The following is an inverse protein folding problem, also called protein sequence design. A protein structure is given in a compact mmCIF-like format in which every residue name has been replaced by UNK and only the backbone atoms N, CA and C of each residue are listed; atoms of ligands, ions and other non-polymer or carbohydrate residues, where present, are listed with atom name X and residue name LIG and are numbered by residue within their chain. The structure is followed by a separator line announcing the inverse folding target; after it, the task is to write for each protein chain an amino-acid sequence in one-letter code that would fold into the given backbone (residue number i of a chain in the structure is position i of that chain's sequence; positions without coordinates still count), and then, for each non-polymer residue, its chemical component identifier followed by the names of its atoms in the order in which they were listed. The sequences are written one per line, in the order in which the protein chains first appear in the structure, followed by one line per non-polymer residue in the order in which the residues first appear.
data_IF_875885599858
#
_entry.id   IF_875885599858
#
_cell.length_a   1.000
_cell.length_b   1.000
_cell.length_c   1.000
_cell.angle_alpha   90.00
_cell.angle_beta   90.00
_cell.angle_gamma   90.00
#
_symmetry.space_group_name_H-M   'P 1'
#
loop_
_entity.id
_entity.type
_entity.pdbx_description
1 polymer ?
#
# COMPACT_ATOMS: atom_id res chain seq x y z
N UNK A 1 26.34 -4.46 -1.64
CA UNK A 1 25.07 -3.33 -1.64
C UNK A 1 23.80 -3.85 -1.79
N UNK A 2 22.90 -5.15 -2.34
CA UNK A 2 21.97 -5.46 -2.60
C UNK A 2 21.28 -5.99 -1.44
N UNK A 3 22.60 -7.13 -0.67
CA UNK A 3 21.53 -6.83 1.05
C UNK A 3 21.36 -6.00 1.86
N UNK A 4 21.84 -4.95 1.57
CA UNK A 4 21.46 -3.74 2.23
C UNK A 4 19.56 -3.37 2.16
N UNK A 5 19.77 -3.19 0.73
CA UNK A 5 18.14 -3.09 0.18
C UNK A 5 17.75 -4.28 0.06
N UNK A 6 17.53 -5.40 1.57
CA UNK A 6 16.69 -6.53 1.33
C UNK A 6 16.61 -7.52 0.37
N UNK A 7 17.52 -6.99 -0.86
CA UNK A 7 17.94 -8.90 -1.80
C UNK A 7 18.45 -9.58 -1.62
N UNK A 8 18.77 -10.80 -1.69
CA UNK A 8 19.46 -11.97 -1.71
C UNK A 8 20.18 -11.86 -3.03
N UNK A 9 21.19 -12.92 -3.18
CA UNK A 9 22.31 -12.94 -3.93
C UNK A 9 21.27 -13.80 -5.17
N UNK A 10 20.75 -14.37 -5.16
CA UNK A 10 19.36 -15.12 -6.56
C UNK A 10 18.57 -14.19 -6.81
N UNK A 11 18.44 -13.18 -6.18
CA UNK A 11 17.42 -12.31 -6.43
C UNK A 11 18.68 -11.07 -7.06
N UNK A 12 19.53 -10.60 -6.66
CA UNK A 12 20.68 -10.29 -7.42
C UNK A 12 20.90 -10.64 -9.06
N UNK A 13 21.15 -12.04 -8.89
CA UNK A 13 21.34 -12.73 -10.48
C UNK A 13 20.24 -13.13 -11.11
N UNK A 14 19.27 -12.91 -10.69
CA UNK A 14 18.44 -13.15 -11.13
C UNK A 14 17.53 -11.36 -12.04
N UNK A 15 18.23 -10.66 -11.09
CA UNK A 15 17.69 -8.73 -11.89
C UNK A 15 18.52 -8.65 -12.86
N UNK A 16 20.35 -9.14 -12.95
CA UNK A 16 21.29 -9.37 -13.80
C UNK A 16 20.63 -9.92 -14.98
N UNK A 17 20.05 -11.12 -15.24
CA UNK A 17 19.57 -11.82 -16.03
C UNK A 17 18.37 -10.86 -16.78
N UNK A 18 17.65 -10.08 -16.39
CA UNK A 18 16.65 -9.47 -16.45
C UNK A 18 16.99 -8.21 -17.34
N UNK A 19 17.84 -7.49 -17.02
CA UNK A 19 18.63 -6.31 -17.17
C UNK A 19 19.50 -6.83 -18.72
N UNK A 20 20.17 -8.06 -18.32
CA UNK A 20 21.17 -8.25 -19.46
C UNK A 20 22.46 -7.73 -18.99
N UNK A 21 22.82 -6.96 -17.81
CA UNK A 21 23.61 -5.92 -17.39
C UNK A 21 23.98 -5.85 -16.09
N UNK A 22 24.72 -5.71 -15.55
CA UNK A 22 25.03 -5.22 -13.96
C UNK A 22 23.68 -3.93 -13.95
N UNK A 23 22.83 -3.88 -12.68
CA UNK A 23 22.11 -2.51 -12.35
C UNK A 23 23.34 -1.58 -11.46
N UNK A 24 22.70 -0.18 -11.13
CA UNK A 24 23.43 0.34 -10.70
C UNK A 24 22.89 0.53 -9.43
N UNK A 25 23.42 1.67 -8.34
CA UNK A 25 22.58 2.01 -7.17
C UNK A 25 21.39 2.17 -7.38
N UNK A 26 20.28 2.81 -8.51
CA UNK A 26 19.22 3.36 -8.30
C UNK A 26 18.70 2.34 -8.64
N UNK A 27 18.70 1.71 -9.56
CA UNK A 27 18.10 0.40 -9.92
C UNK A 27 18.12 -0.84 -9.06
N UNK A 28 19.33 -1.27 -8.40
CA UNK A 28 18.93 -1.72 -7.28
C UNK A 28 18.36 -1.46 -5.95
N UNK A 29 18.09 -0.28 -5.33
CA UNK A 29 17.20 0.61 -4.35
C UNK A 29 15.61 0.22 -5.33
N UNK A 30 14.91 0.44 -6.61
CA UNK A 30 14.05 0.32 -6.89
C UNK A 30 14.01 -1.46 -7.05
N UNK A 31 15.01 -2.32 -7.52
CA UNK A 31 14.59 -3.55 -7.68
C UNK A 31 14.02 -4.02 -5.96
N UNK A 32 14.95 -3.61 -4.80
CA UNK A 32 14.99 -4.03 -3.66
C UNK A 32 13.67 -3.52 -2.96
N UNK A 33 12.63 -2.55 -3.36
CA UNK A 33 11.66 -2.25 -2.95
C UNK A 33 10.66 -2.85 -3.34
N UNK A 34 11.02 -2.95 -4.85
CA UNK A 34 9.39 -3.55 -5.85
C UNK A 34 9.41 -5.00 -5.56
N UNK A 35 10.80 -5.85 -5.28
CA UNK A 35 10.96 -7.77 -5.14
C UNK A 35 11.03 -7.32 -3.83
N UNK A 36 10.39 -6.76 -2.84
CA UNK A 36 10.25 -6.71 -1.09
C UNK A 36 9.20 -7.92 -1.14
N UNK A 37 8.73 -8.09 -0.09
CA UNK A 37 7.83 -9.44 0.36
C UNK A 37 6.58 -8.78 0.46
N UNK A 38 6.42 -7.21 0.62
CA UNK A 38 5.62 -6.90 0.30
C UNK A 38 5.19 -6.07 -0.40
N UNK A 39 6.03 -5.94 -1.52
CA UNK A 39 5.06 -5.60 -2.65
C UNK A 39 5.05 -6.57 -3.79
N UNK A 40 5.83 -7.41 -3.73
CA UNK A 40 6.14 -8.39 -4.88
C UNK A 40 5.09 -9.50 -4.73
N UNK A 41 4.62 -9.36 -3.73
CA UNK A 41 3.74 -10.78 -2.56
C UNK A 41 4.29 -12.49 -2.91
N UNK A 42 5.95 -12.25 -3.10
CA UNK A 42 6.75 -13.69 -4.00
C UNK A 42 6.39 -14.62 -3.24
N UNK A 43 6.15 -14.84 -2.17
CA UNK A 43 5.98 -16.17 -1.07
C UNK A 43 4.29 -16.68 -1.35
N UNK A 44 3.57 -15.66 -0.99
CA UNK A 44 1.88 -15.81 -1.18
C UNK A 44 1.27 -15.43 -2.68
N UNK A 45 1.79 -14.60 -3.43
CA UNK A 45 0.91 -14.83 -4.58
C UNK A 45 0.89 -15.77 -5.33
N UNK A 46 1.81 -17.61 -5.90
CA UNK A 46 0.99 -18.27 -6.15
C UNK A 46 0.18 -19.26 -5.56
N UNK A 47 -0.33 -18.97 -4.20
CA UNK A 47 -1.45 -19.68 -3.02
C UNK A 47 -2.21 -18.82 -3.63
N UNK A 48 -2.42 -17.20 -3.43
CA UNK A 48 -3.43 -16.59 -3.66
C UNK A 48 -4.13 -16.89 -5.14
N UNK A 49 -3.26 -16.85 -6.02
CA UNK A 49 -3.75 -17.19 -7.71
C UNK A 49 -4.88 -18.30 -7.30
N UNK A 50 -4.82 -19.35 -6.15
CA UNK A 50 -5.85 -20.70 -6.26
C UNK A 50 -7.32 -19.78 -5.95
N UNK A 51 -7.39 -18.83 -5.40
CA UNK A 51 -8.96 -18.41 -4.93
C UNK A 51 -9.64 -17.84 -6.29
N UNK A 52 -11.03 -18.35 -5.68
CA UNK A 52 -12.04 -17.99 -6.71
C UNK A 52 -12.02 -16.31 -7.08
N UNK A 53 -12.04 -15.77 -8.52
CA UNK A 53 -11.84 -14.23 -8.01
C UNK A 53 -13.40 -14.07 -9.42
N UNK A 54 -14.03 -14.64 -9.77
CA UNK A 54 -15.02 -14.47 -10.52
C UNK A 54 -16.31 -14.23 -9.69
N UNK A 55 -17.31 -13.58 -9.92
CA UNK A 55 -18.53 -13.75 -9.62
C UNK A 55 -19.59 -13.08 -10.36
N UNK A 56 -20.73 -12.85 -10.03
CA UNK A 56 -22.25 -12.18 -10.48
C UNK A 56 -21.76 -10.80 -9.58
N UNK A 57 -21.71 -9.22 -10.33
CA UNK A 57 -21.40 -8.47 -9.73
C UNK A 57 -20.11 -8.15 -9.68
N UNK A 58 -18.99 -9.28 -9.90
CA UNK A 58 -17.92 -8.33 -9.52
C UNK A 58 -17.42 -7.65 -10.81
N UNK A 59 -17.10 -5.90 -10.75
CA UNK A 59 -16.67 -5.19 -11.55
C UNK A 59 -14.82 -4.98 -11.63
N UNK A 60 -14.40 -5.15 -10.29
CA UNK A 60 -13.09 -5.42 -10.50
C UNK A 60 -12.76 -6.14 -9.02
N UNK A 61 -11.43 -7.06 -9.95
CA UNK A 61 -10.83 -8.02 -8.98
C UNK A 61 -9.52 -7.49 -8.52
N UNK A 62 -8.74 -8.82 -8.36
CA UNK A 62 -7.26 -8.44 -7.97
C UNK A 62 -6.70 -8.17 -8.81
N UNK A 63 -5.75 -7.20 -8.64
CA UNK A 63 -5.29 -6.49 -10.05
C UNK A 63 -4.99 -5.06 -10.20
N UNK A 64 -6.54 -4.65 -9.37
CA UNK A 64 -6.76 -2.86 -9.13
C UNK A 64 -6.41 -2.44 -7.79
N UNK A 65 -6.50 -1.26 -7.45
CA UNK A 65 -6.06 -0.51 -6.41
C UNK A 65 -7.05 -1.37 -5.01
N UNK A 66 -8.42 -1.14 -5.39
CA UNK A 66 -9.59 -1.90 -4.67
C UNK A 66 -10.48 -2.75 -5.20
N UNK A 67 -11.07 -3.49 -5.07
CA UNK A 67 -12.03 -4.46 -5.15
C UNK A 67 -13.35 -3.62 -5.30
N UNK A 68 -13.93 -4.05 -6.60
CA UNK A 68 -15.55 -3.16 -6.67
C UNK A 68 -16.51 -4.19 -7.43
N UNK A 69 -17.90 -4.58 -6.50
CA UNK A 69 -18.93 -4.86 -6.87
C UNK A 69 -19.90 -4.23 -6.99
N UNK A 70 -20.77 -4.29 -8.04
CA UNK A 70 -22.27 -3.88 -8.40
C UNK A 70 -22.92 -3.95 -7.13
N UNK A 71 -23.78 -3.12 -7.52
CA UNK A 71 -25.15 -2.44 -6.44
C UNK A 71 -25.99 -2.43 -7.06
N UNK A 72 -26.11 -2.78 -8.09
CA UNK A 72 -27.65 -1.93 -9.04
C UNK A 72 -27.95 -0.27 -9.43
N UNK A 73 -28.91 -0.08 -9.64
CA UNK A 73 -28.74 1.34 -10.59
C UNK A 73 -27.19 2.22 -10.89
N UNK A 74 -26.58 1.23 -11.92
CA UNK A 74 -25.05 1.60 -12.01
C UNK A 74 -24.26 2.16 -11.16
N UNK A 75 -24.44 2.07 -9.98
CA UNK A 75 -23.60 1.77 -8.32
C UNK A 75 -23.06 0.88 -8.36
N UNK A 76 -21.59 0.99 -7.92
CA UNK A 76 -20.72 0.02 -7.25
C UNK A 76 -19.81 0.22 -5.77
N UNK A 77 -19.37 -0.92 -4.87
CA UNK A 77 -19.13 -0.49 -3.73
C UNK A 77 -17.87 -0.95 -3.90
N UNK A 78 -16.90 -0.36 -3.75
CA UNK A 78 -15.28 -0.57 -3.86
C UNK A 78 -14.63 -0.43 -2.25
N UNK A 79 -13.89 -1.82 -1.82
CA UNK A 79 -13.53 -1.91 -0.81
C UNK A 79 -12.26 -2.76 -0.62
N UNK A 80 -11.39 -2.33 0.30
CA UNK A 80 -10.39 -3.28 0.43
C UNK A 80 -9.61 -3.46 1.53
N UNK A 81 -9.25 -4.21 2.16
CA UNK A 81 -7.89 -4.23 3.73
C UNK A 81 -6.88 -4.29 3.45
N UNK A 82 -6.28 -3.33 4.41
CA UNK A 82 -4.69 -3.90 4.70
C UNK A 82 -4.55 -3.96 6.00
N UNK A 83 -2.80 -4.12 6.02
CA UNK A 83 -2.43 -4.24 7.75
C UNK A 83 -1.23 -3.20 7.66
N UNK A 84 -1.28 -2.43 8.94
CA UNK A 84 -0.05 -1.87 9.38
C UNK A 84 0.45 -2.23 10.32
N UNK A 85 0.64 -3.63 10.30
CA UNK A 85 1.02 -4.67 11.84
C UNK A 85 2.16 -3.74 12.72
N UNK A 86 3.58 -3.74 11.67
CA UNK A 86 5.28 -3.11 12.31
C UNK A 86 4.95 -1.84 12.67
N UNK A 87 4.20 -0.83 11.53
CA UNK A 87 4.56 0.69 11.82
C UNK A 87 3.82 0.46 13.37
N UNK A 88 2.61 0.03 13.73
CA UNK A 88 1.75 0.32 14.68
C UNK A 88 2.09 -0.99 16.32
N UNK A 89 2.84 -1.68 15.66
CA UNK A 89 3.88 -2.17 17.04
C UNK A 89 5.20 -1.00 17.74
N UNK A 90 5.56 -0.44 16.92
CA UNK A 90 6.21 0.79 17.18
C UNK A 90 5.97 1.68 17.55
N UNK A 91 5.19 2.58 16.42
CA UNK A 91 4.58 3.92 17.27
C UNK A 91 2.84 3.69 16.97
N UNK A 92 1.90 3.04 17.99
CA UNK A 92 0.49 2.62 17.94
C UNK A 92 -0.38 3.48 16.63
N UNK A 93 -0.16 5.34 16.99
CA UNK A 93 -1.01 6.05 16.68
C UNK A 93 -0.71 6.65 15.08
N UNK A 94 0.62 6.93 15.01
CA UNK A 94 0.60 7.06 13.73
C UNK A 94 0.67 5.69 12.78
N UNK A 95 1.23 4.52 13.35
CA UNK A 95 1.20 3.72 12.55
C UNK A 95 -0.74 3.06 12.13
N UNK A 96 -1.40 3.56 13.21
CA UNK A 96 -2.88 2.67 12.90
C UNK A 96 -3.30 4.26 12.02
N UNK A 97 -3.13 5.32 11.83
CA UNK A 97 -3.47 6.83 11.11
C UNK A 97 -3.20 6.48 9.67
N UNK A 98 -1.72 6.06 9.63
CA UNK A 98 -1.12 5.54 8.44
C UNK A 98 -2.01 5.10 7.42
N UNK A 99 -2.36 3.69 8.36
CA UNK A 99 -3.30 2.50 7.68
C UNK A 99 -4.46 3.05 7.48
N UNK A 100 -4.93 4.05 8.26
CA UNK A 100 -6.22 4.43 7.65
C UNK A 100 -5.88 5.63 6.42
N UNK A 101 -4.84 6.32 5.90
CA UNK A 101 -4.66 7.07 5.20
C UNK A 101 -4.63 6.18 4.16
N UNK A 102 -3.23 5.30 3.98
CA UNK A 102 -3.54 4.44 2.89
C UNK A 102 -5.01 3.33 2.00
N UNK A 103 -5.66 3.48 3.14
CA UNK A 103 -6.58 2.60 2.84
C UNK A 103 -7.58 3.28 2.24
N UNK A 104 -7.63 4.62 2.57
CA UNK A 104 -8.81 5.88 1.88
C UNK A 104 -8.23 5.94 0.63
N UNK A 105 -6.73 5.71 0.22
CA UNK A 105 -6.37 6.21 -0.88
C UNK A 105 -6.46 5.02 -2.41
N UNK A 106 -6.74 3.96 -1.57
CA UNK A 106 -6.67 2.77 -1.82
C UNK A 106 -8.54 2.71 -2.91
N UNK A 107 -9.73 3.35 -2.51
CA UNK A 107 -10.97 3.72 -2.32
C UNK A 107 -10.80 4.86 -3.36
N UNK A 108 -10.13 5.84 -3.25
CA UNK A 108 -10.53 7.13 -4.21
C UNK A 108 -9.64 6.85 -5.38
N UNK A 109 -8.69 6.10 -4.94
CA UNK A 109 -8.13 6.36 -6.82
C UNK A 109 -8.76 5.46 -7.65
N UNK A 110 -10.08 4.58 -7.08
CA UNK A 110 -10.84 3.83 -8.16
C UNK A 110 -12.09 5.10 -8.71
N UNK A 111 -12.01 6.12 -8.09
CA UNK A 111 -12.96 6.96 -7.84
C UNK A 111 -14.27 6.58 -6.89
N UNK A 112 -14.18 6.26 -6.18
CA UNK A 112 -15.06 5.95 -5.15
C UNK A 112 -14.88 6.97 -3.81
N UNK A 113 -15.93 7.30 -3.53
CA UNK A 113 -15.90 8.47 -2.51
C UNK A 113 -16.03 7.17 -0.99
N UNK A 114 -14.64 7.08 0.05
CA UNK A 114 -14.78 6.68 1.08
C UNK A 114 -16.02 6.89 1.45
N UNK A 115 -17.36 5.93 2.28
CA UNK A 115 -18.18 6.35 3.09
C UNK A 115 -17.90 5.43 4.39
N UNK A 116 -17.07 4.51 4.33
CA UNK A 116 -16.65 3.65 5.74
C UNK A 116 -15.66 3.27 5.95
N UNK A 117 -15.31 3.72 7.26
CA UNK A 117 -14.17 2.30 7.38
C UNK A 117 -14.14 1.47 8.69
N UNK A 118 -13.52 0.80 8.58
CA UNK A 118 -13.36 -0.51 9.39
C UNK A 118 -12.17 -1.27 10.22
N UNK A 119 -11.74 -1.30 11.41
CA UNK A 119 -10.82 -1.81 12.06
C UNK A 119 -11.13 -3.56 12.35
N UNK A 120 -9.43 -4.24 12.26
CA UNK A 120 -9.50 -5.64 12.55
C UNK A 120 -8.66 -5.72 13.52
N UNK A 121 -8.76 -5.69 14.33
CA UNK A 121 -7.73 -5.09 15.50
C UNK A 121 -7.23 -6.54 16.63
N UNK A 122 -5.96 -7.09 16.65
CA UNK A 122 -5.74 -8.50 17.22
C UNK A 122 -3.90 -7.74 18.47
N UNK A 123 -4.97 -7.80 19.84
CA UNK A 123 -3.52 -7.57 20.67
C UNK A 123 -3.13 -8.91 22.06
N UNK A 124 -1.94 -8.63 22.25
CA UNK A 124 -2.16 -9.80 23.34
C UNK A 124 -2.52 -9.57 24.73
N UNK A 125 -2.54 -10.26 25.68
CA UNK A 125 -3.10 -9.46 27.38
C UNK A 125 -3.36 -8.57 27.66
N UNK A 126 -5.03 -7.87 27.87
CA UNK A 126 -5.52 -6.66 27.83
C UNK A 126 -4.89 -6.06 29.54
N UNK A 127 -4.53 -7.15 30.39
CA UNK A 127 -4.12 -7.32 31.59
C UNK A 127 -2.33 -6.33 31.45
N UNK A 128 -2.12 -7.00 30.50
CA UNK A 128 -0.32 -6.26 30.50
C UNK A 128 -0.66 -4.54 29.36
N UNK A 129 0.40 -3.73 30.35
CA UNK A 129 0.71 -2.47 30.37
C UNK A 129 1.07 -2.40 29.05
N UNK A 130 2.06 -3.01 27.77
CA UNK A 130 2.16 -2.69 26.45
C UNK A 130 0.89 -3.24 25.94
N UNK A 131 0.42 -3.69 25.75
CA UNK A 131 -1.17 -4.39 25.32
C UNK A 131 -1.85 -3.03 25.38
N UNK A 132 -2.33 -2.42 26.97
CA UNK A 132 -2.81 -1.55 26.91
C UNK A 132 -2.22 -0.29 25.67
N UNK A 133 -1.46 0.11 26.41
CA UNK A 133 -0.63 1.41 25.67
C UNK A 133 -1.12 0.63 23.60
N UNK A 134 -0.70 -0.12 22.93
CA UNK A 134 -0.99 -0.30 22.14
C UNK A 134 -2.38 0.11 21.45
N UNK A 135 -3.01 -0.68 22.33
CA UNK A 135 -4.92 -0.69 21.89
C UNK A 135 -5.08 1.39 22.16
N UNK A 136 -5.16 1.89 23.26
CA UNK A 136 -4.85 3.11 23.29
C UNK A 136 -4.43 4.39 22.30
N UNK A 137 -3.25 3.86 21.64
CA UNK A 137 -2.77 4.70 20.50
C UNK A 137 -3.38 4.02 19.20
N UNK A 138 -3.72 2.59 19.06
CA UNK A 138 -4.44 1.98 17.82
C UNK A 138 -5.56 2.66 17.52
N UNK A 139 -6.28 2.91 18.45
CA UNK A 139 -7.95 3.08 18.59
C UNK A 139 -7.81 4.66 18.41
N UNK A 140 -6.96 5.41 18.74
CA UNK A 140 -6.76 6.88 18.93
C UNK A 140 -6.47 7.18 17.39
N UNK A 141 -5.25 6.57 16.84
CA UNK A 141 -4.58 6.86 15.63
C UNK A 141 -6.02 6.68 14.47
N UNK A 142 -6.69 5.30 14.58
CA UNK A 142 -7.49 4.97 13.80
C UNK A 142 -8.74 6.31 13.47
N UNK A 143 -9.18 6.67 14.58
CA UNK A 143 -10.39 7.12 15.04
C UNK A 143 -9.57 8.87 14.60
N UNK A 144 -8.48 8.94 15.18
CA UNK A 144 -8.34 10.23 14.62
C UNK A 144 -7.84 10.97 13.02
N UNK A 145 -7.53 9.83 12.48
CA UNK A 145 -7.20 9.83 11.23
C UNK A 145 -8.90 10.28 10.15
N UNK A 146 -9.58 8.93 10.51
CA UNK A 146 -11.24 9.07 10.39
C UNK A 146 -12.05 10.32 10.43
N UNK A 147 -11.81 10.76 11.48
CA UNK A 147 -12.26 11.86 12.06
C UNK A 147 -12.16 12.89 11.77
N UNK A 148 -10.65 13.37 11.06
CA UNK A 148 -9.96 14.31 10.12
C UNK A 148 -10.49 14.41 8.82
N UNK A 149 -10.64 13.61 8.49
CA UNK A 149 -10.88 13.33 7.01
C UNK A 149 -12.90 13.20 7.01
N UNK A 150 -13.06 12.92 7.73
CA UNK A 150 -14.62 12.94 7.93
C UNK A 150 -15.26 11.65 7.14
N UNK A 151 -14.49 10.27 7.50
CA UNK A 151 -15.16 9.28 7.30
C UNK A 151 -14.97 8.18 8.50
N UNK A 152 -16.29 7.68 8.77
CA UNK A 152 -16.62 7.33 10.16
C UNK A 152 -16.52 5.53 10.09
N UNK A 153 -15.52 5.44 11.25
CA UNK A 153 -15.34 4.25 11.64
C UNK A 153 -16.61 3.58 12.40
N UNK A 154 -17.15 2.60 11.45
CA UNK A 154 -18.78 2.30 11.74
C UNK A 154 -18.65 0.62 12.36
N UNK A 155 -17.46 0.23 12.42
CA UNK A 155 -17.60 -1.10 13.56
C UNK A 155 -15.84 -1.58 12.63
N UNK A 156 -15.85 -2.73 13.46
CA UNK A 156 -14.98 -3.55 13.63
C UNK A 156 -14.58 -5.11 14.31
N UNK A 157 -13.52 -5.36 14.71
CA UNK A 157 -13.43 -6.62 15.70
C UNK A 157 -12.04 -6.71 16.28
N UNK A 158 -12.17 -6.46 17.48
CA UNK A 158 -11.42 -6.49 18.24
C UNK A 158 -11.10 -8.07 18.88
N UNK A 159 -10.11 -8.77 19.15
CA UNK A 159 -9.52 -9.63 19.49
C UNK A 159 -7.86 -9.77 20.31
N UNK A 160 -8.41 -10.47 21.49
CA UNK A 160 -7.09 -10.53 22.46
C UNK A 160 -6.51 -12.09 22.59
N UNK A 161 -5.38 -12.20 22.46
CA UNK A 161 -4.63 -13.86 22.48
C UNK A 161 -3.47 -13.64 22.96
N UNK A 162 -2.65 -14.75 23.78
CA UNK A 162 -1.66 -14.23 24.13
C UNK A 162 -0.83 -14.27 22.60
N UNK A 163 -0.79 -15.14 21.56
CA UNK A 163 -0.46 -15.23 20.23
C UNK A 163 0.27 -14.16 20.02
N UNK A 164 -0.15 -12.95 20.03
CA UNK A 164 -0.44 -11.16 19.80
C UNK A 164 0.00 -10.55 20.60
N UNK A 165 1.19 -11.15 21.76
CA UNK A 165 1.77 -10.54 22.45
C UNK A 165 3.11 -10.04 21.80
N UNK A 166 3.43 -10.16 21.19
CA UNK A 166 4.84 -10.12 20.52
C UNK A 166 4.51 -9.14 19.30
N UNK A 167 3.53 -9.47 18.38
CA UNK A 167 3.18 -8.88 16.98
C UNK A 167 1.49 -8.86 17.29
N UNK A 168 1.43 -7.43 17.45
CA UNK A 168 -0.25 -6.86 17.46
C UNK A 168 -0.50 -7.22 15.81
N UNK A 169 -2.02 -7.30 14.98
CA UNK A 169 -2.44 -7.15 13.88
C UNK A 169 -3.37 -5.85 14.15
N UNK A 170 -2.93 -4.65 13.10
CA UNK A 170 -3.41 -3.68 13.11
C UNK A 170 -3.90 -3.58 11.70
N UNK A 171 -5.34 -4.31 11.42
CA UNK A 171 -5.48 -4.13 9.58
C UNK A 171 -7.11 -3.15 9.81
N UNK A 172 -7.36 -2.20 8.90
CA UNK A 172 -7.83 -1.44 8.37
C UNK A 172 -8.61 -1.77 6.99
N UNK A 173 -9.82 -2.02 7.10
CA UNK A 173 -10.92 -1.82 5.89
C UNK A 173 -11.35 -0.20 5.89
N UNK A 174 -11.68 0.00 4.42
CA UNK A 174 -12.05 0.91 4.05
C UNK A 174 -13.35 0.43 2.82
N UNK A 175 -14.80 1.34 2.64
CA UNK A 175 -15.32 1.24 1.70
C UNK A 175 -15.60 2.46 1.10
N UNK A 176 -15.99 2.62 -0.18
CA UNK A 176 -16.41 3.67 -0.72
C UNK A 176 -17.79 3.20 -2.10
N UNK A 177 -18.32 4.70 -2.21
CA UNK A 177 -19.20 4.34 -3.19
C UNK A 177 -18.91 4.91 -4.97
N UNK A 178 -19.13 4.48 -5.79
CA UNK A 178 -18.74 4.79 -6.96
C UNK A 178 -20.01 4.57 -8.15
N UNK A 179 -20.11 5.09 -9.07
CA UNK A 179 -21.09 5.52 -10.08
C UNK A 179 -20.27 4.59 -11.10
N UNK A 180 -20.53 3.33 -11.49
CA UNK A 180 -19.94 2.44 -12.79
C UNK A 180 -18.77 3.00 -13.73
N UNK A 181 -19.48 4.10 -14.26
CA UNK A 181 -19.19 5.04 -15.46
C UNK A 181 -18.33 5.76 -14.85
N UNK A 182 -18.13 6.00 -14.15
CA UNK A 182 -16.89 7.15 -13.48
C UNK A 182 -15.76 6.06 -12.94
N UNK A 183 -15.64 4.90 -12.90
CA UNK A 183 -14.50 3.68 -12.48
C UNK A 183 -13.20 4.10 -13.25
N UNK A 184 -12.34 4.61 -12.15
CA UNK A 184 -11.11 4.96 -12.51
C UNK A 184 -10.05 3.61 -12.17
N UNK A 185 -8.68 3.42 -13.23
CA UNK A 185 -8.30 2.40 -13.33
C UNK A 185 -6.57 2.76 -13.11
N UNK A 186 -5.72 2.45 -12.21
CA UNK A 186 -4.55 2.33 -12.34
C UNK A 186 -3.71 2.24 -13.51
N UNK A 187 -3.20 3.04 -14.64
CA UNK A 187 -2.98 2.75 -15.83
C UNK A 187 -2.27 4.07 -16.59
N UNK A 188 -1.37 3.64 -17.21
CA UNK A 188 -0.59 4.73 -17.80
C UNK A 188 -0.47 4.44 -19.34
N UNK A 189 -2.11 4.98 -19.40
CA UNK A 189 -2.29 4.62 -21.17
C UNK A 189 -1.91 6.16 -21.91
N UNK A 190 -1.45 5.37 -23.44
CA UNK A 190 -1.47 6.97 -24.17
C UNK A 190 -0.15 7.32 -23.79
N UNK A 191 0.68 6.69 -24.62
CA UNK A 191 2.17 7.13 -24.70
C UNK A 191 2.40 8.96 -25.63
N UNK A 192 2.87 9.91 -24.97
CA UNK A 192 2.91 11.30 -24.98
C UNK A 192 1.57 11.61 -23.77
N UNK A 193 0.90 10.96 -22.70
CA UNK A 193 0.33 11.76 -21.38
C UNK A 193 1.32 11.90 -20.64
N UNK A 194 1.13 13.22 -20.49
CA UNK A 194 1.56 13.81 -18.89
C UNK A 194 1.51 12.58 -17.59
N UNK A 195 3.12 12.52 -16.64
CA UNK A 195 3.12 12.03 -15.49
C UNK A 195 2.73 13.58 -14.52
N UNK A 196 1.66 13.38 -13.82
CA UNK A 196 1.60 14.79 -13.23
C UNK A 196 1.31 14.08 -11.29
N UNK A 197 2.66 14.53 -10.65
CA UNK A 197 2.09 14.13 -9.05
C UNK A 197 1.80 15.49 -8.46
N UNK A 198 0.81 15.19 -7.28
CA UNK A 198 -0.66 15.80 -6.79
C UNK A 198 -0.33 15.41 -5.55
N UNK A 199 -0.45 16.48 -4.59
CA UNK A 199 -0.23 16.30 -3.38
C UNK A 199 1.35 16.72 -2.80
N UNK A 200 1.57 16.12 -1.45
CA UNK A 200 3.06 16.87 -0.68
C UNK A 200 4.13 16.74 -1.08
N UNK A 201 5.01 17.34 -0.96
CA UNK A 201 6.54 17.45 -1.29
C UNK A 201 7.37 16.28 -0.80
N UNK A 202 8.11 15.55 -1.88
CA UNK A 202 8.84 14.36 -1.40
C UNK A 202 10.06 14.67 -0.51
N UNK A 203 10.39 13.75 0.82
CA UNK A 203 11.19 14.00 1.22
C UNK A 203 11.87 12.45 1.83
N UNK A 204 12.57 12.80 2.79
CA UNK A 204 12.99 11.11 3.17
C UNK A 204 12.39 10.65 4.04
N UNK A 205 11.05 9.96 4.11
CA UNK A 205 10.35 9.92 4.64
C UNK A 205 10.31 7.84 4.10
N UNK A 206 10.09 7.11 5.07
CA UNK A 206 10.10 5.66 4.90
C UNK A 206 10.93 4.95 4.12
N UNK A 207 12.11 5.49 3.51
CA UNK A 207 13.08 4.60 2.83
C UNK A 207 13.56 3.53 3.48
N UNK A 208 13.20 2.54 2.86
CA UNK A 208 13.52 1.32 3.40
C UNK A 208 12.40 0.48 4.40
N UNK A 209 11.06 1.18 4.47
CA UNK A 209 10.21 0.91 5.08
C UNK A 209 9.38 -0.81 4.35
N UNK A 210 9.28 -0.48 2.92
CA UNK A 210 8.48 -2.28 2.58
C UNK A 210 10.21 -3.03 2.22
N UNK A 211 11.21 -2.84 2.32
CA UNK A 211 12.56 -3.86 1.73
C UNK A 211 12.62 -4.47 3.36
N UNK A 212 13.24 -2.89 4.29
CA UNK A 212 13.71 -3.84 6.02
C UNK A 212 12.88 -3.65 6.84
N UNK A 213 12.26 -2.63 6.78
CA UNK A 213 11.81 -2.60 8.14
C UNK A 213 9.85 -3.84 8.33
N UNK A 214 9.43 -3.86 7.07
CA UNK A 214 7.97 -4.58 6.75
C UNK A 214 8.50 -5.84 6.68
N UNK A 215 9.48 -6.38 6.21
CA UNK A 215 9.91 -7.76 5.68
C UNK A 215 10.85 -8.63 7.21
N UNK A 216 11.36 -7.58 7.72
CA UNK A 216 12.38 -7.71 9.24
C UNK A 216 11.50 -8.92 10.20
N UNK A 217 11.97 -9.70 11.05
CA UNK A 217 11.32 -10.31 12.24
C UNK A 217 11.44 -9.32 13.44
N UNK A 218 10.57 -9.60 14.52
CA UNK A 218 10.32 -8.97 15.67
C UNK A 218 11.49 -9.34 16.47
N UNK A 219 12.98 -9.03 16.38
CA UNK A 219 14.01 -8.79 17.20
C UNK A 219 14.31 -7.85 17.66
N UNK A 220 14.33 -7.32 19.08
CA UNK A 220 14.16 -6.06 20.06
C UNK A 220 13.93 -4.57 19.30
N UNK A 221 13.18 -4.68 20.18
CA UNK A 221 12.62 -2.78 20.64
C UNK A 221 14.08 -1.71 20.24
N UNK A 222 14.18 -1.32 19.26
CA UNK A 222 15.54 -0.56 18.91
C UNK A 222 14.35 0.52 18.63
N UNK A 223 14.70 1.75 19.66
CA UNK A 223 14.37 2.91 19.45
C UNK A 223 14.56 4.02 18.09
N UNK A 224 15.91 3.19 17.31
CA UNK A 224 16.01 3.87 16.01
C UNK A 224 15.19 3.59 15.02
N UNK A 225 14.14 2.75 15.19
CA UNK A 225 12.88 2.40 14.68
C UNK A 225 11.50 3.52 14.66
N UNK A 226 11.52 4.05 15.39
CA UNK A 226 10.69 5.08 15.48
C UNK A 226 10.68 6.46 15.25
N UNK A 227 11.43 7.29 14.61
CA UNK A 227 12.05 8.34 13.33
C UNK A 227 11.60 7.75 11.67
N UNK A 228 11.55 6.15 11.53
CA UNK A 228 11.19 5.91 10.25
C UNK A 228 9.63 5.48 10.40
N UNK A 229 8.87 5.66 11.20
CA UNK A 229 7.35 5.81 11.19
C UNK A 229 6.70 7.41 10.62
N UNK A 230 6.06 6.93 9.40
CA UNK A 230 5.59 8.13 8.65
C UNK A 230 4.33 8.85 10.13
N UNK A 231 4.39 10.29 9.57
CA UNK A 231 3.01 10.72 10.15
C UNK A 231 2.53 11.60 9.34
N UNK A 232 1.02 10.86 9.28
CA UNK A 232 -0.04 11.09 8.58
C UNK A 232 -0.54 12.68 8.43
N UNK A 233 -1.31 13.38 7.45
CA UNK A 233 -1.64 14.50 7.21
C UNK A 233 -2.91 14.46 6.65
N UNK A 234 -4.23 13.80 7.77
CA UNK A 234 -5.37 13.66 7.22
C UNK A 234 -5.96 14.79 6.37
N UNK A 235 -5.51 16.27 6.99
CA UNK A 235 -6.13 17.49 6.70
C UNK A 235 -5.88 17.51 4.89
N UNK A 236 -4.57 17.25 4.55
CA UNK A 236 -4.07 17.28 3.37
C UNK A 236 -4.88 16.25 2.70
N UNK A 237 -4.99 14.84 2.81
CA UNK A 237 -5.68 13.37 2.70
C UNK A 237 -7.43 13.72 2.15
N UNK A 238 -7.97 14.93 3.26
CA UNK A 238 -9.32 15.41 2.37
C UNK A 238 -9.15 16.20 1.54
N UNK A 239 -8.46 17.35 1.45
CA UNK A 239 -8.10 17.85 0.19
C UNK A 239 -7.81 16.66 -1.25
N UNK A 240 -7.11 16.35 -0.94
CA UNK A 240 -6.57 14.82 -1.81
C UNK A 240 -7.76 14.21 -2.54
N UNK A 241 -8.70 13.77 -1.37
CA UNK A 241 -10.04 13.08 -1.83
C UNK A 241 -10.66 13.73 -2.86
N UNK A 242 -11.19 15.28 -2.36
CA UNK A 242 -11.83 16.40 -2.94
C UNK A 242 -11.51 16.46 -4.18
N UNK A 243 -10.10 16.99 -4.36
CA UNK A 243 -9.31 17.09 -5.84
C UNK A 243 -9.53 15.49 -6.57
N UNK A 244 -8.87 14.72 -6.66
CA UNK A 244 -9.13 13.62 -7.06
C UNK A 244 -10.34 12.95 -7.47
N UNK A 245 -11.83 12.97 -6.38
CA UNK A 245 -13.14 12.80 -6.80
C UNK A 245 -13.60 13.61 -8.11
N UNK A 246 -13.20 15.43 -8.02
CA UNK A 246 -13.46 16.11 -8.99
C UNK A 246 -12.78 16.13 -10.43
N UNK A 247 -11.77 15.57 -10.31
CA UNK A 247 -10.63 15.21 -11.58
C UNK A 247 -11.18 14.53 -12.08
N UNK A 248 -12.06 12.91 -11.61
CA UNK A 248 -12.41 11.82 -12.08
C UNK A 248 -13.62 12.40 -12.53
N UNK A 249 -14.50 13.07 -11.93
CA UNK A 249 -16.23 13.95 -12.12
C UNK A 249 -15.99 14.17 -13.72
N UNK A 250 -14.93 15.35 -13.27
CA UNK A 250 -15.00 16.33 -14.65
C UNK A 250 -14.26 15.15 -16.01
N UNK A 251 -13.61 14.13 -15.72
CA UNK A 251 -12.86 13.49 -16.81
C UNK A 251 -11.38 14.00 -17.24
N UNK A 252 -11.12 14.08 -16.09
CA UNK A 252 -9.56 15.33 -16.56
C UNK A 252 -8.45 14.30 -16.73
N UNK A 253 -8.62 13.05 -16.23
CA UNK A 253 -7.34 12.09 -16.09
C UNK A 253 -7.68 10.69 -16.81
N UNK A 254 -6.31 10.23 -17.21
CA UNK A 254 -6.58 8.94 -18.01
C UNK A 254 -6.16 7.33 -16.85
N UNK A 255 -5.50 7.88 -15.97
CA UNK A 255 -5.48 7.22 -14.66
C UNK A 255 -4.93 8.18 -13.56
N UNK A 256 -5.05 7.21 -12.21
CA UNK A 256 -4.76 7.55 -11.00
C UNK A 256 -3.95 6.11 -10.14
N UNK A 257 -3.19 6.57 -9.64
CA UNK A 257 -2.60 5.93 -8.29
C UNK A 257 -2.15 6.96 -7.41
N UNK A 258 -2.00 5.63 -6.20
CA UNK A 258 -1.58 6.52 -5.10
C UNK A 258 0.07 6.02 -5.05
N UNK A 259 0.64 6.89 -4.02
CA UNK A 259 2.13 6.70 -3.66
C UNK A 259 2.14 6.32 -2.19
N UNK A 260 1.92 4.76 -2.14
CA UNK A 260 2.17 3.92 -1.21
C UNK A 260 4.01 4.07 -0.74
N UNK A 261 4.01 2.51 -0.34
CA UNK A 261 5.35 1.58 -0.13
C UNK A 261 6.27 1.70 -1.81
N UNK A 262 7.03 2.27 -1.82
CA UNK A 262 8.33 2.13 -3.13
C UNK A 262 8.06 3.17 -3.86
N UNK A 263 7.15 4.59 -3.64
CA UNK A 263 6.71 5.51 -4.11
C UNK A 263 6.69 5.45 -5.19
N UNK A 264 7.44 6.56 -5.81
CA UNK A 264 7.46 7.16 -7.19
C UNK A 264 7.82 5.96 -8.18
N UNK A 265 9.05 5.17 -7.41
CA UNK A 265 8.95 3.99 -8.31
C UNK A 265 8.09 2.84 -8.48
N UNK A 266 7.24 2.93 -7.17
CA UNK A 266 5.75 1.63 -7.37
C UNK A 266 4.95 2.57 -8.67
N UNK A 267 4.36 3.48 -7.99
CA UNK A 267 3.57 4.23 -9.03
C UNK A 267 3.99 4.47 -10.68
N UNK A 268 4.88 4.55 -10.63
CA UNK A 268 5.06 4.74 -11.86
C UNK A 268 5.44 2.90 -13.00
N UNK A 269 6.05 2.09 -12.00
CA UNK A 269 6.28 0.67 -12.55
C UNK A 269 4.95 -0.12 -12.93
N UNK A 270 4.10 -0.08 -11.51
CA UNK A 270 2.58 -0.64 -11.52
C UNK A 270 1.77 -0.32 -12.93
N UNK A 271 1.98 0.91 -13.21
CA UNK A 271 0.78 2.23 -13.96
C UNK A 271 1.81 1.33 -15.42
N UNK A 272 2.62 1.69 -15.84
CA UNK A 272 3.43 1.55 -16.93
C UNK A 272 3.37 -0.10 -17.20
N UNK A 273 3.35 -1.31 -16.35
CA UNK A 273 3.50 -2.70 -16.66
C UNK A 273 1.98 -2.97 -16.73
N UNK A 274 1.07 -2.57 -15.94
CA UNK A 274 -0.50 -2.45 -16.55
C UNK A 274 -1.06 -2.32 -17.92
N UNK A 275 -0.50 -1.27 -18.17
CA UNK A 275 -0.89 -0.43 -19.58
C UNK A 275 -0.13 -1.19 -20.81
N UNK A 276 0.98 -1.77 -20.63
CA UNK A 276 2.09 -2.59 -21.44
C UNK A 276 2.70 -0.97 -22.28
N UNK A 277 3.09 0.06 -21.94
CA UNK A 277 3.50 1.46 -21.44
C UNK A 277 5.07 1.63 -20.92
N UNK A 278 5.99 2.49 -21.03
CA UNK A 278 6.91 3.20 -20.64
C UNK A 278 6.49 4.17 -19.29
N UNK A 279 7.38 4.47 -18.96
CA UNK A 279 7.08 6.07 -18.06
C UNK A 279 8.97 6.87 -18.00
N UNK A 280 9.07 7.64 -18.68
CA UNK A 280 10.39 8.67 -18.17
C UNK A 280 9.94 9.56 -16.86
N UNK A 281 10.75 9.39 -16.30
CA UNK A 281 10.05 10.47 -14.97
C UNK A 281 11.73 11.60 -15.12
N UNK A 282 11.65 12.78 -14.82
CA UNK A 282 12.60 13.78 -14.57
C UNK A 282 12.90 14.22 -13.25
N UNK A 283 13.65 13.69 -12.85
CA UNK A 283 13.76 13.95 -11.16
C UNK A 283 13.75 15.40 -10.77
N UNK A 284 14.47 16.05 -11.20
CA UNK A 284 14.44 18.20 -11.19
C UNK A 284 13.29 18.06 -11.45
N UNK A 285 12.03 17.71 -12.04
CA UNK A 285 10.82 18.37 -11.83
C UNK A 285 9.74 17.54 -10.58
N UNK A 286 10.31 16.78 -9.75
CA UNK A 286 9.90 16.08 -8.78
C UNK A 286 9.86 17.25 -7.54
N UNK A 287 8.47 17.91 -6.67
CA UNK A 287 8.84 18.53 -5.52
C UNK A 287 9.69 17.81 -4.40
N UNK A 288 10.13 18.79 -3.82
CA UNK A 288 11.34 18.29 -2.94
C UNK A 288 11.05 19.37 -1.65
N UNK A 289 10.97 18.82 -0.57
CA UNK A 289 11.17 19.62 1.20
C UNK A 289 12.51 20.25 1.40
N UNK A 290 13.48 18.26 1.22
CA UNK A 290 14.97 18.38 1.49
C UNK A 290 15.33 18.77 0.70
N UNK A 291 16.78 19.73 0.84
CA UNK A 291 17.75 20.08 -0.25
C UNK A 291 18.88 18.86 -0.12
N UNK A 292 19.11 18.55 -1.60
CA UNK A 292 19.99 17.59 -2.08
C UNK A 292 19.78 15.93 -1.51
N UNK A 293 18.42 15.71 -2.16
CA UNK A 293 18.16 14.05 -2.08
C UNK A 293 18.80 13.69 -3.31
N UNK A 294 19.41 12.26 -2.81
CA UNK A 294 20.45 11.42 -3.83
C UNK A 294 19.00 11.13 -4.75
N UNK A 295 19.79 10.35 -6.00
CA UNK A 295 18.49 10.00 -6.89
C UNK A 295 17.35 8.71 -6.29
N UNK A 296 17.91 7.44 -5.61
CA UNK A 296 17.33 6.62 -5.26
C UNK A 296 16.61 7.10 -4.04
N UNK A 297 16.90 8.18 -2.86
CA UNK A 297 15.85 9.04 -1.95
C UNK A 297 14.17 9.03 -2.57
N UNK A 298 14.29 10.10 -3.66
CA UNK A 298 13.40 10.48 -4.25
C UNK A 298 12.69 9.36 -5.06
N UNK A 299 13.12 8.84 -5.75
CA UNK A 299 12.50 7.40 -6.39
C UNK A 299 11.67 6.69 -5.55
N UNK A 300 12.34 6.06 -4.30
CA UNK A 300 11.58 4.99 -3.15
C UNK A 300 11.12 5.96 -2.18
N UNK A 301 11.51 7.04 -2.01
CA UNK A 301 10.74 7.95 -0.92
C UNK A 301 9.29 7.51 -0.39
N UNK A 302 8.55 7.22 0.42
CA UNK A 302 7.29 6.87 0.94
C UNK A 302 6.21 7.95 1.44
N UNK A 303 6.89 9.17 1.26
CA UNK A 303 6.30 10.50 1.80
C UNK A 303 4.80 10.27 1.26
N UNK A 304 3.91 10.62 1.96
CA UNK A 304 2.67 10.18 2.46
C UNK A 304 1.56 11.40 1.53
N UNK A 305 0.59 11.32 1.32
CA UNK A 305 -0.63 12.20 0.56
C UNK A 305 -0.06 12.89 -0.41
N UNK A 306 0.38 11.77 -1.77
CA UNK A 306 0.31 12.03 -2.81
C UNK A 306 0.18 11.22 -3.78
N UNK A 307 -0.54 11.85 -4.63
CA UNK A 307 -1.16 10.58 -5.85
C UNK A 307 -0.25 11.13 -7.14
N UNK A 308 -0.35 10.14 -8.16
CA UNK A 308 0.28 9.75 -9.67
C UNK A 308 -0.73 9.83 -10.67
N UNK A 309 -1.07 11.08 -11.16
CA UNK A 309 -2.35 11.24 -12.07
C UNK A 309 -1.62 11.28 -13.80
N UNK A 310 -2.32 10.66 -14.99
CA UNK A 310 -2.12 9.97 -15.93
C UNK A 310 -2.98 11.03 -16.75
N UNK A 311 -2.25 12.57 -17.28
CA UNK A 311 -2.69 13.40 -17.73
C UNK A 311 -2.59 13.89 -19.67
N UNK A 312 -3.52 13.91 -20.29
CA UNK A 312 -3.27 14.11 -21.85
C UNK A 312 -2.65 15.72 -21.45
N UNK A 313 -2.10 16.47 -22.30
CA UNK A 313 -1.08 17.65 -22.39
C UNK A 313 -2.75 18.87 -22.59
N UNK A 314 -3.63 18.31 -23.10
CA UNK A 314 -4.27 19.68 -23.51
C UNK A 314 -5.82 19.41 -21.96
N UNK A 315 -5.77 18.66 -21.07
CA UNK A 315 -6.18 18.44 -19.90
C UNK A 315 -5.44 19.38 -18.72
N UNK A 316 -4.04 18.89 -19.06
CA UNK A 316 -3.01 19.55 -18.16
C UNK A 316 -3.47 21.28 -17.30
N UNK A 317 -3.78 21.76 -18.06
CA UNK A 317 -4.48 23.58 -17.51
C UNK A 317 -5.46 23.33 -16.67
N UNK A 318 -6.30 22.31 -17.24
CA UNK A 318 -8.19 22.26 -16.22
C UNK A 318 -7.63 21.39 -14.71
N UNK A 319 -6.26 20.17 -14.88
CA UNK A 319 -6.14 19.65 -13.44
C UNK A 319 -5.41 20.54 -12.66
N UNK A 320 -4.73 21.30 -13.40
CA UNK A 320 -4.37 22.63 -12.19
C UNK A 320 -5.09 23.75 -11.73
N UNK A 321 -5.88 24.01 -12.47
CA UNK A 321 -7.20 24.23 -12.19
C UNK A 321 -7.37 23.44 -10.70
N UNK A 322 -8.28 22.99 -11.13
CA UNK A 322 -8.50 21.97 -9.94
C UNK A 322 -7.56 21.89 -8.62
N UNK A 323 -6.40 21.81 -8.60
CA UNK A 323 -5.57 21.63 -7.80
C UNK A 323 -5.47 22.74 -6.83
N UNK A 324 -5.34 23.69 -7.32
CA UNK A 324 -5.21 25.24 -7.01
C UNK A 324 -6.60 25.38 -5.95
N UNK A 325 -7.89 25.16 -6.86
CA UNK A 325 -9.30 24.98 -5.90
C UNK A 325 -9.07 24.80 -4.95
N UNK A 326 -8.47 23.30 -4.29
CA UNK A 326 -8.30 22.46 -3.57
C UNK A 326 -6.95 23.01 -2.57
N UNK A 327 -5.86 24.13 -3.09
CA UNK A 327 -4.73 24.34 -2.26
C UNK A 327 -3.68 22.68 -2.53
N UNK A 328 -3.52 22.32 -3.52
CA UNK A 328 -2.90 21.12 -3.98
C UNK A 328 -1.47 21.49 -4.64
N UNK A 329 -0.18 21.28 -4.23
CA UNK A 329 0.74 21.66 -5.14
C UNK A 329 0.85 20.29 -6.30
N UNK A 330 1.35 20.62 -7.57
CA UNK A 330 1.13 19.70 -8.54
C UNK A 330 1.91 20.21 -9.80
N UNK A 331 2.52 18.93 -9.74
CA UNK A 331 3.90 18.90 -10.85
C UNK A 331 3.58 17.93 -11.98
N UNK A 332 4.67 18.72 -13.40
CA UNK A 332 4.31 17.58 -14.27
C UNK A 332 5.87 17.23 -14.14
N UNK A 333 5.68 15.48 -14.09
CA UNK A 333 7.24 14.65 -13.36
C UNK A 333 7.64 14.13 -14.20
N UNK A 334 6.77 13.65 -15.17
CA UNK A 334 7.19 12.60 -16.06
C UNK A 334 6.03 12.42 -17.26
N UNK A 335 6.62 11.91 -18.54
CA UNK A 335 5.77 11.30 -19.23
C UNK A 335 5.55 9.79 -19.31
N UNK A 336 4.56 9.68 -20.55
CA UNK A 336 4.32 7.84 -20.87
C UNK A 336 5.12 7.55 -21.64
N UNK A 337 5.60 6.72 -22.10
CA UNK A 337 6.49 6.30 -23.12
C UNK A 337 6.06 4.79 -23.85
N UNK A 338 6.51 4.88 -24.92
CA UNK A 338 5.98 3.42 -25.46
C UNK A 338 6.84 2.25 -25.99
N UNK A 339 7.89 2.62 -25.10
CA UNK A 339 9.06 1.19 -24.82
C UNK A 339 9.50 0.42 -23.68
N UNK A 340 7.77 0.70 -22.86
CA UNK A 340 7.73 -0.50 -22.29
C UNK A 340 8.77 -0.33 -20.89
N UNK A 341 9.64 0.53 -20.61
CA UNK A 341 10.76 0.88 -19.73
C UNK A 341 10.24 2.51 -18.43
N UNK A 342 10.72 2.24 -17.43
CA UNK A 342 11.00 2.85 -16.55
C UNK A 342 12.26 3.89 -16.73
N UNK A 343 11.96 5.08 -16.93
CA UNK A 343 13.24 5.37 -17.32
C UNK A 343 13.46 6.48 -16.65
N UNK A 344 14.66 6.96 -15.58
CA UNK A 344 14.78 8.20 -14.70
C UNK A 344 15.92 8.99 -15.39
N UNK A 345 15.46 10.15 -15.20
CA UNK A 345 16.46 11.19 -16.00
C UNK A 345 16.56 12.37 -15.03
N UNK A 346 17.75 13.22 -15.11
CA UNK A 346 18.18 14.47 -14.15
C UNK A 346 18.61 15.22 -15.91
N UNK A 347 18.39 16.53 -15.56
CA UNK A 347 18.82 17.23 -16.19
C UNK A 347 17.42 17.89 -17.26
N UNK A 348 16.25 17.67 -17.18
CA UNK A 348 15.40 17.68 -17.70
C UNK A 348 14.37 16.55 -19.10
N UNK A 349 13.47 17.13 -19.90
CA UNK A 349 12.67 16.21 -20.72
C UNK A 349 12.44 17.48 -21.61
N UNK A 350 12.47 17.37 -23.01
CA UNK A 350 12.14 18.08 -24.36
C UNK A 350 11.03 18.05 -24.53
N UNK A 351 10.43 18.84 -25.29
CA UNK A 351 8.82 19.13 -25.64
C UNK A 351 8.26 17.92 -26.64
N UNK A 352 8.75 16.97 -26.34
CA UNK A 352 8.35 15.58 -26.91
C UNK A 352 8.46 14.23 -25.83
N UNK A 353 8.74 15.16 -24.62
CA UNK A 353 8.76 14.16 -23.12
C UNK A 353 10.50 12.98 -23.52
N UNK A 354 11.15 13.40 -24.41
CA UNK A 354 12.36 12.44 -24.20
C UNK A 354 13.17 13.19 -23.62
N UNK A 355 14.92 12.69 -22.81
CA UNK A 355 15.40 12.96 -22.46
C UNK A 355 16.15 13.96 -22.88
N UNK A 356 16.41 15.53 -22.01
CA UNK A 356 16.90 16.76 -23.12
C UNK A 356 18.13 16.91 -23.26
N UNK A 357 18.71 17.66 -24.47
CA UNK A 357 20.27 17.50 -24.94
C UNK A 357 20.92 18.02 -23.73
N UNK A 358 22.03 17.19 -23.12
CA UNK A 358 22.24 17.43 -21.78
C UNK A 358 22.09 16.76 -20.59
N UNK A 359 20.96 16.02 -20.28
CA UNK A 359 20.29 15.77 -19.46
C UNK A 359 20.95 13.57 -19.56
N UNK A 360 21.01 13.51 -18.31
CA UNK A 360 21.57 12.52 -17.77
C UNK A 360 20.61 11.28 -17.44
N UNK A 361 20.79 9.89 -18.42
CA UNK A 361 19.99 9.15 -17.36
C UNK A 361 20.84 8.25 -16.31
N UNK A 362 19.94 8.10 -15.64
CA UNK A 362 20.06 7.33 -14.22
C UNK A 362 19.42 6.04 -13.86
N UNK A 363 18.37 5.75 -14.69
CA UNK A 363 18.29 4.76 -14.59
C UNK A 363 17.05 4.09 -15.56
N UNK A 364 17.20 2.88 -16.31
CA UNK A 364 16.71 2.30 -17.53
C UNK A 364 16.30 1.00 -16.73
N UNK A 365 14.99 0.34 -16.61
CA UNK A 365 14.19 -0.68 -15.92
C UNK A 365 13.23 -1.02 -17.08
N UNK A 366 13.06 -2.37 -17.63
CA UNK A 366 11.83 -2.33 -17.94
C UNK A 366 10.82 -2.34 -16.78
N UNK A 367 9.79 -1.90 -16.96
CA UNK A 367 8.62 -1.74 -15.93
C UNK A 367 7.84 -3.15 -15.75
N UNK A 368 8.01 -4.18 -16.43
CA UNK A 368 7.38 -5.55 -16.32
C UNK A 368 8.44 -5.90 -15.12
N UNK A 369 10.09 -5.74 -15.33
CA UNK A 369 10.61 -6.14 -14.50
C UNK A 369 10.35 -5.98 -12.73
N UNK A 370 10.52 -4.69 -12.57
CA UNK A 370 9.82 -4.37 -11.50
C UNK A 370 8.85 -4.77 -10.88
N UNK A 371 7.97 -4.76 -11.75
CA UNK A 371 6.46 -5.19 -11.15
C UNK A 371 5.71 -6.34 -11.40
N UNK A 372 5.21 -6.92 -12.66
CA UNK A 372 4.69 -8.30 -12.39
C UNK A 372 5.67 -9.46 -12.93
N UNK A 373 7.14 -9.11 -13.09
CA UNK A 373 8.07 -10.26 -13.32
C UNK A 373 8.54 -10.23 -11.97
N UNK A 374 8.10 -9.54 -11.33
CA UNK A 374 8.98 -9.86 -10.05
C UNK A 374 9.35 -11.76 -9.71
N UNK A 375 10.15 -11.86 -8.59
CA UNK A 375 10.70 -13.39 -8.32
C UNK A 375 9.46 -13.58 -7.71
N UNK A 376 9.39 -15.12 -7.95
CA UNK A 376 7.84 -15.94 -7.01
C UNK A 376 8.77 -16.85 -6.47
N UNK A 377 8.90 -17.15 -5.33
CA UNK A 377 8.98 -18.61 -4.12
C UNK A 377 7.99 -19.63 -4.18
N UNK A 378 8.39 -20.73 -4.53
CA UNK A 378 7.92 -21.99 -4.13
C UNK A 378 8.68 -22.66 -3.07
N UNK A 379 7.64 -22.73 -1.40
CA UNK A 379 8.20 -23.14 -0.77
C UNK A 379 7.80 -24.36 -0.45
N UNK A 380 8.29 -26.13 -0.23
CA UNK A 380 7.66 -26.76 0.81
C UNK A 380 7.72 -26.56 2.24
N UNK A 381 6.28 -26.83 2.31
CA UNK A 381 5.67 -26.64 3.44
C UNK A 381 5.26 -27.90 4.18
N UNK A 382 5.92 -27.86 5.51
CA UNK A 382 5.94 -29.13 6.43
C UNK A 382 4.63 -28.55 7.82
N UNK A 383 3.16 -29.30 7.99
CA UNK A 383 2.70 -28.94 8.85
C UNK A 383 3.75 -29.05 9.99
N UNK A 384 3.42 -27.99 11.36
CA UNK A 384 4.29 -28.01 12.02
C UNK A 384 3.94 -28.63 13.09
N UNK A 385 4.69 -29.37 13.92
CA UNK A 385 5.05 -30.15 14.83
C UNK A 385 3.26 -29.96 15.67
N UNK A 386 2.01 -30.12 15.34
CA UNK A 386 0.75 -29.71 16.55
C UNK A 386 1.20 -30.13 17.92
N UNK A 387 0.63 -29.16 18.57
CA UNK A 387 0.74 -29.63 20.16
C UNK A 387 -0.31 -30.53 20.82
N UNK A 388 -1.45 -30.65 19.62
CA UNK A 388 -2.23 -31.24 19.80
C UNK A 388 -3.08 -31.65 18.56
N UNK A 389 -3.51 -32.90 18.31
CA UNK A 389 -4.16 -33.06 17.28
C UNK A 389 -5.80 -32.79 17.59
N UNK A 390 -6.40 -32.32 16.90
CA UNK A 390 -8.13 -32.65 16.58
C UNK A 390 -8.33 -34.19 16.54
N UNK A 391 -9.12 -34.74 17.21
CA UNK A 391 -9.31 -36.26 16.39
C UNK A 391 -10.53 -36.38 15.66
N UNK A 392 -9.50 -37.44 14.44
CA UNK A 392 -10.11 -37.42 12.99
C UNK A 392 -11.17 -37.67 13.06
N UNK A 393 -12.46 -37.53 12.15
CA UNK A 393 -13.42 -37.69 11.83
C UNK A 393 -13.43 -39.43 12.01
N UNK A 394 -14.15 -40.11 13.05
CA UNK A 394 -13.79 -41.52 13.45
C UNK A 394 -13.27 -42.43 13.87
N UNK A 395 -12.30 -41.52 14.44
CA UNK A 395 -11.48 -42.11 16.08
C UNK A 395 -12.35 -41.76 16.90
N UNK A 396 -11.84 -42.69 18.02
CA UNK A 396 -12.27 -42.91 19.45
C UNK A 396 -11.77 -41.96 20.30
N UNK A 397 -12.83 -41.15 20.57
CA UNK A 397 -12.76 -40.13 21.58
C UNK A 397 -11.80 -40.68 23.24
N UNK A 398 -11.36 -39.47 22.98
CA UNK A 398 -10.43 -39.52 24.70
C UNK A 398 -10.76 -38.28 25.78
N UNK A 399 -10.32 -38.66 26.77
CA UNK A 399 -10.80 -37.54 27.47
C UNK A 399 -10.16 -36.56 27.59
N UNK A 400 -9.33 -36.17 26.81
CA UNK A 400 -9.01 -35.05 26.76
C UNK A 400 -9.57 -34.41 25.14
N UNK A 401 -10.62 -35.16 24.20
CA UNK A 401 -11.59 -34.71 23.51
C UNK A 401 -12.85 -34.21 23.55
N UNK A 402 -12.85 -34.29 25.31
CA UNK A 402 -14.30 -33.26 26.03
C UNK A 402 -13.62 -32.22 26.40
N UNK A 403 -14.76 -31.28 26.62
CA UNK A 403 -14.69 -30.29 27.36
C UNK A 403 -14.42 -30.16 28.65
N UNK A 404 -13.71 -30.37 29.88
CA UNK A 404 -13.77 -30.55 30.91
C UNK A 404 -15.43 -30.31 31.28
N UNK A 405 -16.10 -30.61 31.60
CA UNK A 405 -17.63 -30.54 32.31
C UNK A 405 -17.09 -29.86 33.88
N UNK A 406 -16.54 -29.03 34.26
CA UNK A 406 -16.26 -28.19 35.50
C UNK A 406 -17.61 -27.73 35.89
N UNK A 407 -18.43 -28.64 36.87
CA UNK A 407 -20.11 -27.59 36.94
C UNK A 407 -20.05 -26.72 37.53
N UNK A 408 -19.65 -25.66 36.37
CA UNK A 408 -19.87 -24.43 36.67
C UNK A 408 -21.04 -24.31 36.63
N UNK A 409 -21.65 -23.26 37.68
CA UNK A 409 -22.57 -22.57 37.89
C UNK A 409 -22.91 -21.55 36.30
N UNK A 410 -23.75 -22.44 35.38
CA UNK A 410 -24.09 -21.41 34.39
C UNK A 410 -24.13 -19.96 34.83
N UNK A 411 -25.13 -19.25 35.68
CA UNK A 411 -24.73 -17.71 35.90
C UNK A 411 -23.39 -17.28 36.04
N UNK A 412 -22.50 -17.76 37.20
CA UNK A 412 -21.32 -17.90 37.06
C UNK A 412 -20.62 -17.45 35.74
N UNK A 413 -20.77 -18.34 35.03
CA UNK A 413 -19.83 -18.95 33.39
C UNK A 413 -20.64 -17.89 32.62
N UNK A 414 -21.97 -17.33 32.77
CA UNK A 414 -22.62 -15.92 31.38
C UNK A 414 -21.41 -14.71 32.27
N UNK A 415 -21.65 -14.88 33.37
CA UNK A 415 -21.16 -13.45 33.82
C UNK A 415 -20.02 -13.45 33.55
N UNK A 416 -18.95 -14.10 33.55
CA UNK A 416 -17.35 -14.72 33.37
C UNK A 416 -17.37 -14.88 31.75
N UNK A 417 -18.17 -14.66 30.90
CA UNK A 417 -18.40 -14.91 29.69
C UNK A 417 -18.26 -13.26 29.01
N UNK A 418 -19.46 -12.42 29.44
CA UNK A 418 -19.78 -11.12 29.96
C UNK A 418 -18.86 -9.99 30.41
N UNK A 419 -17.61 -10.49 30.75
CA UNK A 419 -16.66 -10.07 31.82
C UNK A 419 -15.46 -10.25 30.93
N UNK A 420 -15.65 -11.10 29.48
CA UNK A 420 -14.71 -11.02 28.87
C UNK A 420 -14.22 -9.73 28.14
N UNK A 421 -12.72 -9.73 27.78
CA UNK A 421 -12.62 -8.23 27.03
C UNK A 421 -13.06 -9.15 25.71
N UNK A 422 -13.15 -10.28 24.80
CA UNK A 422 -13.74 -11.15 23.78
C UNK A 422 -14.59 -10.50 23.40
#
# INVERSE_FOLDING_TARGET
MHRALGLTDDELEAIRERLGRDPNELELAMFGVMWSEHCSYKSSRPLLRTLPTAGEGVVAGPGENAGVVAIGDGLGVAFKIESHNHPSAVEPYQGAATGVGGILRDIFTMGARPIAVLDALRFGDPADARTRRLVDGVVRGVGGYGNCVGVPTVGGELVFDPSYAGNPLVNVMAIGLVRLDRLTFARANGPGNLVMLIGSTTGRDGIGGASVLASATFAHDDPSKRPSVQVGDPFAEKLLIEASLELIERGLVEGLQDLGAGGLTCATSETADRAGTGIVVDLDAVPRREPVMAPFEVMISESQERMCAIVRPDRAPAVREVCERWGLPVAVVGRVTADGDVTVVEGGLDADGRPAGGSRVLARVPAHALASGAIVHERLAAPPPRVRQAPAPGAAEESTDHLPERGMDPGAVLLALLGSAN
#
